data_IF_574092904914
#
_entry.id   IF_574092904914
#
_cell.length_a   1.000
_cell.length_b   1.000
_cell.length_c   1.000
_cell.angle_alpha   90.00
_cell.angle_beta   90.00
_cell.angle_gamma   90.00
#
_symmetry.space_group_name_H-M   'P 1'
#
loop_
_entity.id
_entity.type
_entity.pdbx_description
1 polymer ?
#
# COMPACT_ATOMS: atom_id res chain seq x y z
N UNK A 1 -62.98 39.07 32.19
CA UNK A 1 -62.65 39.93 33.02
C UNK A 1 -61.66 40.09 33.95
N UNK A 2 -60.43 40.58 34.05
CA UNK A 2 -60.50 42.24 33.66
C UNK A 2 -60.47 42.76 34.80
N UNK A 3 -58.96 42.98 35.99
CA UNK A 3 -57.87 44.01 35.24
C UNK A 3 -57.14 44.59 36.40
N UNK A 4 -56.24 45.39 36.74
CA UNK A 4 -55.71 46.23 35.42
C UNK A 4 -54.61 46.87 36.07
N UNK A 5 -53.77 47.79 35.25
CA UNK A 5 -52.91 48.62 36.24
C UNK A 5 -51.34 48.37 36.33
N UNK A 6 -50.46 48.13 35.15
CA UNK A 6 -50.67 49.46 33.90
C UNK A 6 -50.22 50.84 34.24
N UNK A 7 -48.58 51.26 34.21
CA UNK A 7 -48.25 52.06 33.40
C UNK A 7 -46.75 52.17 33.69
N UNK A 8 -45.90 52.81 32.44
CA UNK A 8 -45.82 53.29 31.27
C UNK A 8 -44.34 53.91 31.16
N UNK A 9 -43.58 53.39 29.43
CA UNK A 9 -42.82 54.05 28.97
C UNK A 9 -41.22 54.67 29.49
N UNK A 10 -40.47 54.09 28.62
CA UNK A 10 -39.46 55.48 28.10
C UNK A 10 -38.08 55.34 27.68
N UNK A 11 -37.98 54.96 26.77
CA UNK A 11 -36.81 55.44 25.96
C UNK A 11 -35.42 55.26 26.40
N UNK A 12 -34.19 55.45 25.90
CA UNK A 12 -33.80 55.17 24.84
C UNK A 12 -32.00 55.67 24.80
N UNK A 13 -31.61 55.44 24.02
CA UNK A 13 -29.65 55.71 23.80
C UNK A 13 -28.54 55.06 24.72
N UNK A 14 -27.68 54.20 24.57
CA UNK A 14 -26.52 54.56 24.17
C UNK A 14 -25.44 54.96 24.11
N UNK A 15 -24.14 54.15 24.27
CA UNK A 15 -22.89 54.65 24.21
C UNK A 15 -22.01 54.91 25.75
N UNK A 16 -20.83 54.45 25.23
CA UNK A 16 -19.60 55.08 26.18
C UNK A 16 -19.70 55.08 27.80
N UNK A 17 -18.67 53.80 27.20
CA UNK A 17 -17.44 54.42 28.18
C UNK A 17 -16.19 53.50 27.15
N UNK A 18 -15.44 54.60 26.36
CA UNK A 18 -14.62 54.80 25.62
C UNK A 18 -13.62 55.54 26.26
N UNK A 19 -12.01 55.35 26.59
CA UNK A 19 -11.33 56.02 26.33
C UNK A 19 -10.60 57.00 27.51
N UNK A 20 -9.46 57.05 28.49
CA UNK A 20 -8.38 56.94 28.32
C UNK A 20 -7.45 56.94 29.28
N UNK A 21 -6.16 56.18 29.28
CA UNK A 21 -5.46 56.78 28.89
C UNK A 21 -4.24 55.36 28.02
N UNK A 22 -3.46 56.38 27.49
CA UNK A 22 -2.65 55.66 25.90
C UNK A 22 -1.27 55.06 26.26
N UNK A 23 -0.84 54.03 25.84
CA UNK A 23 0.35 54.07 25.82
C UNK A 23 1.61 54.23 26.63
N UNK A 24 2.12 52.67 26.43
CA UNK A 24 3.75 52.75 26.49
C UNK A 24 4.04 51.13 26.02
N UNK A 25 4.77 50.50 24.99
CA UNK A 25 5.73 49.48 25.27
C UNK A 25 4.92 48.06 24.07
N UNK A 26 5.16 48.57 22.87
CA UNK A 26 5.52 47.17 21.88
C UNK A 26 6.08 46.06 22.56
N UNK A 27 5.26 44.83 23.05
CA UNK A 27 5.69 44.00 22.64
C UNK A 27 4.32 42.87 22.60
N UNK A 28 4.20 42.52 20.90
CA UNK A 28 2.83 41.46 21.06
C UNK A 28 4.13 40.63 21.20
N UNK A 29 3.38 39.65 22.46
CA UNK A 29 4.25 37.69 22.27
C UNK A 29 4.57 37.55 20.65
N UNK A 30 5.60 37.39 20.23
CA UNK A 30 5.58 36.47 18.55
C UNK A 30 4.04 35.37 18.88
N UNK A 31 3.12 36.10 17.69
CA UNK A 31 2.52 34.59 17.48
C UNK A 31 3.55 33.36 17.35
N UNK A 32 3.52 32.43 18.20
CA UNK A 32 4.23 31.37 17.41
C UNK A 32 3.51 30.92 16.15
N UNK A 33 4.25 30.92 15.27
CA UNK A 33 4.02 30.69 14.07
C UNK A 33 3.10 29.13 13.95
N UNK A 34 2.00 29.18 14.30
CA UNK A 34 1.71 27.38 14.14
C UNK A 34 1.79 27.41 13.22
N UNK A 35 2.64 25.88 13.74
CA UNK A 35 3.22 25.73 12.48
C UNK A 35 1.78 25.04 10.86
N UNK A 36 2.36 25.44 9.86
CA UNK A 36 1.42 25.71 9.01
C UNK A 36 0.39 24.02 8.94
N UNK A 37 -1.27 24.37 8.99
CA UNK A 37 -1.77 23.38 9.20
C UNK A 37 -1.55 22.24 8.26
N UNK A 38 -0.92 21.00 8.35
CA UNK A 38 -0.54 20.33 7.22
C UNK A 38 -1.82 19.72 6.19
N UNK A 39 -1.65 19.24 5.40
CA UNK A 39 -3.17 18.58 4.56
C UNK A 39 -3.71 18.37 5.34
N UNK A 40 -5.49 18.00 4.53
CA UNK A 40 -5.96 17.56 5.37
C UNK A 40 -6.34 15.51 5.32
N UNK A 41 -6.80 15.02 6.52
CA UNK A 41 -7.08 13.52 5.90
C UNK A 41 -8.10 13.22 4.89
N UNK A 42 -7.50 12.34 4.08
CA UNK A 42 -8.25 12.01 2.86
C UNK A 42 -8.76 10.59 2.73
N UNK A 43 -9.96 10.09 2.21
CA UNK A 43 -10.24 8.78 2.34
C UNK A 43 -10.76 8.33 0.63
N UNK A 44 -10.22 7.49 0.17
CA UNK A 44 -10.56 6.80 -0.97
C UNK A 44 -11.80 5.49 -0.74
N UNK A 45 -12.88 6.02 -1.58
CA UNK A 45 -14.23 5.00 -0.95
C UNK A 45 -13.76 3.60 -2.05
N UNK A 46 -13.26 2.75 -1.77
CA UNK A 46 -13.38 1.46 -1.95
C UNK A 46 -14.31 1.11 -3.20
N UNK A 47 -15.60 1.23 -2.93
CA UNK A 47 -16.41 0.75 -4.14
C UNK A 47 -16.64 1.58 -5.31
N UNK A 48 -16.53 3.03 -4.84
CA UNK A 48 -16.22 4.08 -6.04
C UNK A 48 -14.59 4.28 -6.74
N UNK A 49 -13.54 3.68 -6.48
CA UNK A 49 -12.26 3.36 -6.78
C UNK A 49 -12.76 2.23 -7.90
N UNK A 50 -13.21 1.28 -7.45
CA UNK A 50 -13.44 0.08 -7.82
C UNK A 50 -14.19 0.12 -9.35
N UNK A 51 -15.09 1.29 -8.97
CA UNK A 51 -16.31 1.33 -10.02
C UNK A 51 -15.78 2.26 -11.13
N UNK A 52 -15.53 3.09 -11.10
CA UNK A 52 -14.79 4.24 -11.72
C UNK A 52 -13.74 3.36 -12.63
N UNK A 53 -12.34 2.83 -11.52
CA UNK A 53 -11.42 2.69 -13.06
C UNK A 53 -11.73 1.49 -13.65
N UNK A 54 -12.62 0.20 -13.50
CA UNK A 54 -13.28 -0.59 -13.77
C UNK A 54 -14.27 -0.76 -15.52
N UNK A 55 -15.33 0.51 -14.74
CA UNK A 55 -16.04 0.86 -15.58
C UNK A 55 -16.05 2.50 -16.51
N UNK A 56 -15.80 3.32 -15.67
CA UNK A 56 -16.34 4.41 -16.39
C UNK A 56 -14.78 5.02 -16.86
N UNK A 57 -13.94 4.69 -16.28
CA UNK A 57 -12.20 5.41 -16.72
C UNK A 57 -12.16 4.85 -18.02
N UNK A 58 -11.97 3.31 -18.16
CA UNK A 58 -11.26 2.78 -19.57
C UNK A 58 -12.71 3.20 -21.19
N UNK A 59 -13.74 3.37 -20.55
CA UNK A 59 -14.38 3.35 -21.77
C UNK A 59 -14.13 5.25 -22.18
N UNK A 60 -14.12 5.92 -20.86
CA UNK A 60 -13.69 7.23 -21.24
C UNK A 60 -12.11 7.58 -21.69
N UNK A 61 -11.49 6.84 -21.47
CA UNK A 61 -10.46 6.71 -22.31
C UNK A 61 -10.15 5.76 -23.46
N UNK A 62 -10.94 5.61 -23.89
CA UNK A 62 -11.14 4.67 -25.30
C UNK A 62 -11.44 6.03 -26.03
N UNK A 63 -12.77 6.83 -25.35
CA UNK A 63 -13.35 7.75 -26.41
C UNK A 63 -12.64 8.83 -26.28
N UNK A 64 -11.49 9.37 -26.12
CA UNK A 64 -10.37 10.49 -25.72
C UNK A 64 -9.87 10.73 -27.03
N UNK A 65 -10.02 11.32 -28.00
CA UNK A 65 -9.41 11.51 -28.97
C UNK A 65 -7.73 12.06 -28.70
N UNK A 66 -7.18 12.67 -27.77
CA UNK A 66 -5.79 12.94 -27.37
C UNK A 66 -5.22 11.71 -27.14
N UNK A 67 -6.06 11.12 -26.63
CA UNK A 67 -5.24 9.58 -26.05
C UNK A 67 -5.58 8.55 -27.26
N UNK A 68 -6.48 8.34 -28.09
CA UNK A 68 -5.95 8.04 -29.66
C UNK A 68 -5.36 8.28 -30.53
N UNK A 69 -4.75 9.94 -30.84
CA UNK A 69 -3.97 10.11 -31.58
C UNK A 69 -2.77 9.90 -31.07
N UNK A 70 -2.15 9.78 -29.98
CA UNK A 70 -0.97 9.50 -28.96
C UNK A 70 -0.95 8.26 -29.18
N UNK A 71 -1.63 7.42 -29.44
CA UNK A 71 -1.82 6.09 -29.62
C UNK A 71 -1.37 5.59 -30.76
N UNK A 72 -1.94 6.12 -32.45
CA UNK A 72 -1.91 6.09 -33.33
C UNK A 72 -0.64 6.40 -33.83
N UNK A 73 0.19 7.65 -33.21
CA UNK A 73 1.26 7.77 -33.61
C UNK A 73 2.69 7.81 -32.73
N UNK A 74 2.31 7.04 -31.50
CA UNK A 74 3.14 6.16 -31.00
C UNK A 74 3.76 7.40 -30.04
N UNK A 75 3.39 8.76 -29.67
CA UNK A 75 4.04 9.78 -29.39
C UNK A 75 3.18 9.62 -27.77
N UNK A 76 3.10 8.60 -26.95
CA UNK A 76 3.12 8.64 -25.75
C UNK A 76 3.27 9.66 -24.80
N UNK A 77 3.13 10.30 -23.42
CA UNK A 77 3.46 11.02 -23.02
C UNK A 77 4.77 10.50 -21.99
N UNK A 78 5.61 10.96 -21.91
CA UNK A 78 6.94 10.19 -20.80
C UNK A 78 6.91 11.11 -19.43
N UNK A 79 7.13 10.55 -18.41
CA UNK A 79 7.08 11.05 -17.37
C UNK A 79 7.44 12.24 -16.97
N UNK A 80 7.04 13.10 -16.14
CA UNK A 80 7.54 14.78 -16.51
C UNK A 80 9.07 14.67 -15.83
N UNK A 81 9.01 13.49 -14.02
CA UNK A 81 10.03 13.95 -13.05
C UNK A 81 11.26 13.24 -13.42
N UNK A 82 11.87 13.09 -14.79
CA UNK A 82 13.06 12.40 -15.41
C UNK A 82 13.92 13.51 -15.32
N UNK A 83 15.29 13.02 -15.85
CA UNK A 83 16.52 13.50 -16.67
C UNK A 83 16.54 13.58 -18.38
N UNK A 84 17.30 13.58 -18.93
CA UNK A 84 17.34 13.67 -19.82
C UNK A 84 17.92 12.26 -20.28
N UNK A 85 18.43 11.26 -18.94
CA UNK A 85 19.03 9.86 -19.55
C UNK A 85 17.50 8.83 -19.16
N UNK A 86 16.72 9.87 -18.46
CA UNK A 86 15.34 8.71 -18.43
C UNK A 86 15.24 8.50 -16.70
N UNK A 87 16.46 9.07 -15.78
CA UNK A 87 16.48 8.74 -14.59
C UNK A 87 15.84 9.78 -13.69
N UNK A 88 15.24 9.43 -12.69
CA UNK A 88 14.61 10.48 -11.74
C UNK A 88 15.37 11.33 -11.35
N UNK A 89 15.00 12.66 -11.67
CA UNK A 89 15.91 13.62 -11.29
C UNK A 89 16.61 14.17 -9.97
N UNK A 90 15.70 13.70 -8.92
CA UNK A 90 16.50 13.77 -7.26
C UNK A 90 15.15 12.61 -6.55
N UNK A 91 15.94 12.17 -5.63
CA UNK A 91 15.15 11.33 -4.51
C UNK A 91 13.96 12.17 -3.93
N UNK A 92 13.07 11.59 -3.56
CA UNK A 92 11.91 12.38 -3.33
C UNK A 92 11.04 11.51 -2.48
N UNK A 93 9.78 11.87 -1.79
CA UNK A 93 9.28 11.62 -0.35
C UNK A 93 7.85 10.75 -1.05
N UNK A 94 8.16 9.95 -2.48
CA UNK A 94 7.66 8.62 -2.98
C UNK A 94 8.44 7.98 -3.06
N UNK A 95 9.78 7.88 -3.91
CA UNK A 95 10.79 6.72 -3.69
C UNK A 95 12.13 7.36 -3.51
N UNK A 96 12.84 6.71 -3.22
CA UNK A 96 14.80 6.91 -2.77
C UNK A 96 15.45 5.75 -3.72
N UNK A 97 16.50 6.37 -4.55
CA UNK A 97 17.39 5.62 -5.19
C UNK A 97 17.87 3.75 -4.31
N UNK A 98 17.77 2.85 -4.44
CA UNK A 98 18.11 1.53 -3.77
C UNK A 98 18.90 0.66 -4.60
N UNK A 99 18.41 -0.72 -4.93
CA UNK A 99 18.79 -1.73 -6.21
C UNK A 99 18.38 -1.26 -7.62
N UNK A 100 19.63 -1.57 -8.19
CA UNK A 100 19.07 -0.69 -9.58
C UNK A 100 20.07 0.11 -9.95
N UNK A 101 20.28 0.95 -8.48
CA UNK A 101 20.76 2.28 -8.60
C UNK A 101 22.11 2.47 -7.86
N UNK A 102 22.37 1.97 -6.71
CA UNK A 102 23.77 1.94 -6.04
C UNK A 102 23.46 0.24 -5.66
N UNK A 103 25.16 0.36 -4.42
CA UNK A 103 25.01 -1.02 -3.73
C UNK A 103 23.79 -1.10 -2.50
N UNK A 104 23.34 -2.32 -2.53
CA UNK A 104 22.77 -2.45 -1.03
C UNK A 104 22.87 -3.73 -0.76
N UNK A 105 23.52 -4.23 0.45
CA UNK A 105 23.90 -5.43 0.77
C UNK A 105 22.69 -6.39 1.48
N UNK A 106 22.52 -7.50 1.43
CA UNK A 106 21.30 -8.48 1.98
C UNK A 106 20.98 -8.19 3.40
N UNK A 107 22.00 -7.69 4.01
CA UNK A 107 21.73 -7.03 5.65
C UNK A 107 21.02 -5.54 5.76
N UNK A 108 21.22 -4.85 4.80
CA UNK A 108 20.94 -3.54 4.15
C UNK A 108 18.74 -3.81 3.94
N UNK A 109 18.78 -4.78 2.99
CA UNK A 109 17.50 -4.86 2.78
C UNK A 109 17.07 -5.68 3.94
N UNK A 110 17.71 -6.29 4.59
CA UNK A 110 16.26 -6.90 6.16
C UNK A 110 16.44 -5.62 6.97
N UNK A 111 17.29 -5.06 7.46
CA UNK A 111 17.25 -3.65 8.52
C UNK A 111 16.56 -2.36 7.58
N UNK A 112 16.35 -2.61 6.25
CA UNK A 112 15.82 -1.23 5.74
C UNK A 112 14.35 -0.80 6.23
N UNK A 113 13.20 -1.76 6.42
CA UNK A 113 12.16 -1.21 6.51
C UNK A 113 11.91 -0.71 8.06
N UNK A 114 12.71 -1.30 8.68
CA UNK A 114 12.61 -0.81 10.69
C UNK A 114 14.05 -2.05 10.86
N UNK A 115 13.87 -1.46 12.43
CA UNK A 115 14.94 -2.54 13.53
C UNK A 115 14.04 -4.15 13.04
N UNK A 116 13.16 -4.68 12.22
CA UNK A 116 13.35 -6.34 12.20
C UNK A 116 12.71 -6.49 13.60
N UNK A 117 12.97 -6.39 14.71
CA UNK A 117 12.73 -7.28 15.79
C UNK A 117 11.35 -7.17 16.21
N UNK A 118 9.96 -7.20 15.53
CA UNK A 118 9.01 -6.82 16.03
C UNK A 118 8.58 -6.01 17.28
N UNK A 119 7.76 -6.63 17.70
CA UNK A 119 7.44 -6.26 19.61
C UNK A 119 8.50 -6.16 20.42
N UNK A 120 8.51 -5.50 21.78
CA UNK A 120 9.07 -5.95 22.92
C UNK A 120 8.27 -7.16 23.51
N UNK A 121 9.29 -7.69 24.35
CA UNK A 121 8.71 -8.82 24.80
C UNK A 121 7.59 -8.57 26.00
N UNK A 122 7.40 -9.21 26.47
CA UNK A 122 5.96 -8.99 27.41
C UNK A 122 4.45 -8.57 26.82
N UNK A 123 3.43 -8.51 27.85
CA UNK A 123 1.81 -8.75 27.62
C UNK A 123 1.49 -7.53 26.30
N UNK A 124 1.03 -7.82 24.88
CA UNK A 124 0.16 -7.05 24.22
C UNK A 124 -0.66 -6.15 24.72
N UNK A 125 -0.64 -4.86 24.73
CA UNK A 125 -2.18 -4.21 24.86
C UNK A 125 -3.06 -4.22 23.81
N UNK A 126 -3.61 -4.12 23.54
CA UNK A 126 -5.05 -4.62 22.41
C UNK A 126 -5.70 -3.29 22.58
N UNK A 127 -5.79 -2.51 21.52
CA UNK A 127 -6.37 -0.61 22.00
C UNK A 127 -7.23 -0.76 21.02
N UNK A 128 -7.53 -1.16 19.94
CA UNK A 128 -8.77 -1.10 18.85
C UNK A 128 -8.82 -2.17 17.66
N UNK A 129 -9.58 -2.95 17.43
CA UNK A 129 -10.24 -3.69 16.25
C UNK A 129 -9.76 -3.50 15.22
N UNK A 130 -9.01 -4.24 14.00
CA UNK A 130 -9.29 -3.45 12.45
C UNK A 130 -10.50 -3.37 12.34
N UNK A 131 -11.18 -2.38 11.92
CA UNK A 131 -12.40 -2.61 11.01
C UNK A 131 -12.51 -2.43 9.53
N UNK A 132 -10.72 -1.96 9.00
CA UNK A 132 -11.00 -1.88 7.16
C UNK A 132 -10.34 -2.63 6.84
N UNK A 133 -10.65 -2.92 5.32
CA UNK A 133 -10.06 -4.22 4.86
C UNK A 133 -10.93 -5.71 4.41
N UNK A 134 -10.31 -6.49 4.15
CA UNK A 134 -11.01 -7.87 4.18
C UNK A 134 -10.61 -8.79 5.30
N UNK A 135 -9.22 -8.67 5.96
CA UNK A 135 -8.43 -9.67 6.87
C UNK A 135 -8.66 -9.49 8.07
N UNK A 136 -8.75 -10.13 9.00
CA UNK A 136 -9.07 -9.47 10.48
C UNK A 136 -7.73 -9.41 11.31
N UNK A 137 -8.08 -8.42 12.12
CA UNK A 137 -6.77 -8.29 12.62
C UNK A 137 -7.33 -7.36 13.94
N UNK A 138 -6.34 -6.33 14.46
CA UNK A 138 -6.25 -5.56 15.91
C UNK A 138 -5.23 -4.99 16.18
N UNK A 139 -5.08 -3.73 16.52
CA UNK A 139 -3.80 -2.25 17.07
C UNK A 139 -3.88 -2.96 18.14
N UNK A 140 -2.22 -3.23 18.58
CA UNK A 140 -1.37 -3.03 19.98
C UNK A 140 -0.69 -2.13 20.39
N UNK A 141 -0.30 -2.12 21.42
CA UNK A 141 0.61 -1.61 22.13
C UNK A 141 1.79 -2.21 23.08
N UNK A 142 2.61 -2.32 22.49
CA UNK A 142 3.88 -3.49 23.39
C UNK A 142 4.33 -2.88 25.00
N UNK A 143 4.97 -3.38 25.24
CA UNK A 143 5.62 -3.20 26.70
C UNK A 143 6.39 -1.87 26.66
N UNK A 144 7.22 -1.49 25.48
CA UNK A 144 8.00 -0.50 24.97
C UNK A 144 7.16 0.58 24.88
N UNK A 145 6.03 0.66 24.56
CA UNK A 145 4.88 1.61 23.63
C UNK A 145 4.62 1.70 22.12
N UNK A 146 5.66 0.99 21.85
CA UNK A 146 5.04 0.83 20.15
C UNK A 146 3.66 0.20 20.00
N UNK A 147 3.72 1.01 18.74
CA UNK A 147 2.33 0.71 18.15
C UNK A 147 2.60 -0.26 17.05
N UNK A 148 1.61 -1.24 16.62
CA UNK A 148 1.25 -2.60 15.78
C UNK A 148 0.46 -2.27 15.36
N UNK A 149 -0.08 -2.71 13.95
CA UNK A 149 -1.38 -3.63 13.78
C UNK A 149 -1.00 -4.98 13.66
N UNK A 150 -1.70 -6.18 13.84
CA UNK A 150 -1.66 -7.29 13.92
C UNK A 150 -2.61 -7.64 12.80
N UNK A 151 -1.88 -8.75 11.71
CA UNK A 151 -3.00 -9.16 10.83
C UNK A 151 -2.63 -10.88 10.69
N UNK A 152 -3.64 -11.64 10.36
CA UNK A 152 -3.40 -12.70 10.35
C UNK A 152 -3.82 -13.27 8.79
N UNK A 153 -3.50 -14.86 8.77
CA UNK A 153 -3.92 -15.59 7.72
C UNK A 153 -5.23 -16.02 7.53
N UNK A 154 -5.98 -16.15 6.36
CA UNK A 154 -7.26 -17.36 6.36
C UNK A 154 -6.85 -18.53 6.95
N UNK A 155 -8.03 -18.94 7.58
CA UNK A 155 -8.09 -20.26 8.14
C UNK A 155 -7.29 -21.41 7.05
N UNK A 156 -8.12 -21.06 6.08
CA UNK A 156 -8.16 -22.61 4.92
C UNK A 156 -6.13 -22.36 3.81
N UNK A 157 -5.50 -21.63 4.44
CA UNK A 157 -4.29 -20.90 3.94
C UNK A 157 -3.22 -21.11 5.00
N UNK A 158 -2.92 -21.05 5.98
CA UNK A 158 -1.95 -20.57 6.62
C UNK A 158 -0.91 -20.14 6.45
N UNK A 159 -0.15 -19.05 6.76
CA UNK A 159 1.29 -18.37 6.29
C UNK A 159 1.45 -17.54 5.44
N UNK A 160 0.05 -17.56 3.99
CA UNK A 160 0.03 -17.27 2.92
C UNK A 160 -0.16 -15.58 3.07
N UNK A 161 -1.13 -15.33 3.61
CA UNK A 161 -0.99 -13.52 3.36
C UNK A 161 -0.25 -13.03 4.65
N UNK A 162 0.14 -13.31 5.66
CA UNK A 162 1.20 -13.04 6.48
C UNK A 162 3.20 -13.05 5.70
N UNK A 163 2.80 -14.19 5.35
CA UNK A 163 4.50 -14.39 4.40
C UNK A 163 4.04 -13.70 3.12
N UNK A 164 3.18 -13.32 2.48
CA UNK A 164 3.50 -12.28 1.46
C UNK A 164 3.46 -10.62 1.54
N UNK A 165 2.88 -10.52 2.69
CA UNK A 165 2.97 -8.98 3.67
C UNK A 165 4.57 -8.99 4.13
N UNK A 166 5.22 -9.88 4.61
CA UNK A 166 6.60 -9.72 4.76
C UNK A 166 7.53 -9.52 4.02
N UNK A 167 7.43 -10.36 2.69
CA UNK A 167 8.68 -10.84 1.49
C UNK A 167 8.60 -9.47 0.72
N UNK A 168 7.07 -9.10 0.37
CA UNK A 168 7.09 -7.99 -0.25
C UNK A 168 7.36 -6.53 0.34
N UNK A 169 7.27 -6.60 1.69
CA UNK A 169 7.63 -4.95 2.39
C UNK A 169 9.66 -5.16 2.20
N UNK A 170 10.38 -6.38 2.10
CA UNK A 170 11.76 -5.91 2.16
C UNK A 170 12.04 -6.15 0.59
N UNK A 171 11.55 -6.88 -0.12
CA UNK A 171 11.57 -6.19 -1.96
C UNK A 171 11.46 -5.20 -2.49
N UNK A 172 10.03 -4.54 -1.94
CA UNK A 172 9.46 -3.21 -2.06
C UNK A 172 10.55 -2.05 -1.39
N UNK A 173 10.95 -2.27 -0.33
CA UNK A 173 12.11 -1.76 0.34
C UNK A 173 13.26 -1.46 -0.48
N UNK A 174 13.78 -2.91 -1.09
CA UNK A 174 14.59 -2.74 -1.62
C UNK A 174 14.75 -2.09 -2.82
N UNK A 175 13.44 -2.26 -3.44
CA UNK A 175 13.25 -1.44 -5.11
C UNK A 175 13.37 0.54 -4.54
N UNK A 176 13.44 0.84 -3.28
CA UNK A 176 13.24 2.26 -2.97
C UNK A 176 11.86 2.81 -2.42
N UNK A 177 10.75 2.20 -2.37
CA UNK A 177 9.46 2.31 -2.34
C UNK A 177 9.74 2.78 -0.37
N UNK A 178 8.55 3.53 0.06
CA UNK A 178 8.50 3.74 1.77
C UNK A 178 7.36 2.62 1.70
N UNK A 179 7.73 1.96 2.99
CA UNK A 179 7.11 0.73 3.36
C UNK A 179 6.97 0.91 5.16
N UNK A 180 6.01 0.22 5.53
CA UNK A 180 6.03 -0.59 6.56
C UNK A 180 6.82 -1.46 7.52
N UNK A 181 7.52 -1.12 8.60
CA UNK A 181 8.44 -2.35 9.24
C UNK A 181 7.53 -4.01 9.15
N UNK A 182 7.40 -4.49 8.94
CA UNK A 182 6.63 -5.53 9.06
C UNK A 182 6.87 -6.88 9.25
N UNK A 183 6.82 -7.81 10.40
CA UNK A 183 7.35 -8.98 10.82
C UNK A 183 6.47 -10.02 11.07
N UNK A 184 6.85 -10.85 10.70
CA UNK A 184 6.61 -12.40 11.77
C UNK A 184 6.51 -12.49 13.23
N UNK A 185 5.46 -12.30 13.62
CA UNK A 185 5.07 -12.64 15.10
C UNK A 185 4.43 -13.93 15.67
N UNK A 186 4.87 -14.56 16.74
CA UNK A 186 3.79 -16.10 17.14
C UNK A 186 3.53 -15.58 18.74
N UNK A 187 2.56 -15.40 19.06
CA UNK A 187 2.12 -15.06 20.21
C UNK A 187 0.99 -16.21 20.93
N UNK A 188 0.64 -16.36 21.93
CA UNK A 188 -0.69 -16.95 22.73
C UNK A 188 -1.46 -15.90 22.90
N UNK A 189 -2.73 -16.65 23.55
CA UNK A 189 -4.00 -15.88 23.79
C UNK A 189 -3.72 -14.97 24.82
N UNK A 190 -2.66 -15.68 25.86
CA UNK A 190 -2.90 -15.23 27.31
C UNK A 190 -1.68 -14.12 27.10
N UNK A 191 -0.93 -13.95 26.18
CA UNK A 191 -0.21 -12.91 26.09
C UNK A 191 -1.06 -11.06 25.55
N UNK A 192 -1.99 -11.76 25.23
CA UNK A 192 -2.79 -10.32 24.88
C UNK A 192 -3.96 -9.97 26.34
N UNK A 193 -3.74 -8.68 26.80
CA UNK A 193 -4.41 -7.84 27.31
C UNK A 193 -5.29 -6.68 26.36
N UNK A 194 -6.11 -5.92 26.79
CA UNK A 194 -6.75 -4.81 26.51
C UNK A 194 -7.19 -4.12 27.03
N UNK A 195 -6.93 -2.44 26.68
CA UNK A 195 -7.16 -1.34 27.58
C UNK A 195 -8.44 -1.19 28.10
N UNK A 196 -8.73 -0.97 29.10
CA UNK A 196 -9.71 -0.16 29.93
C UNK A 196 -10.57 0.52 28.37
N UNK A 197 -12.04 0.56 27.82
CA UNK A 197 -12.40 1.25 27.47
C UNK A 197 -12.18 1.00 25.78
N UNK A 198 -11.42 -0.04 25.20
CA UNK A 198 -10.78 -0.12 24.61
C UNK A 198 -12.30 -0.94 23.82
N UNK A 199 -12.55 -0.21 22.46
CA UNK A 199 -13.57 -0.59 21.28
C UNK A 199 -13.27 -1.02 19.79
N UNK A 200 -14.73 -1.66 19.30
CA UNK A 200 -14.52 -2.26 17.94
C UNK A 200 -15.66 -1.43 17.46
N UNK A 201 -15.91 -1.23 16.03
CA UNK A 201 -17.26 -0.80 15.33
C UNK A 201 -17.77 -2.40 15.07
N UNK A 202 -18.87 -2.72 15.08
CA UNK A 202 -19.39 -4.04 14.56
C UNK A 202 -19.57 -3.97 13.31
N UNK A 203 -20.65 -5.18 12.39
CA UNK A 203 -21.26 -4.65 10.98
C UNK A 203 -22.44 -3.96 10.93
N UNK A 204 -22.26 -3.27 11.90
CA UNK A 204 -23.91 -2.06 11.60
C UNK A 204 -23.63 -0.92 11.98
N UNK A 205 -22.10 -0.80 12.00
CA UNK A 205 -21.43 0.75 12.59
C UNK A 205 -21.36 0.76 14.27
N UNK A 206 -21.76 0.34 15.20
CA UNK A 206 -21.77 0.71 16.74
C UNK A 206 -20.76 0.04 17.07
N UNK A 207 -20.20 1.11 18.22
CA UNK A 207 -18.79 1.10 19.09
C UNK A 207 -19.32 -0.18 20.01
N UNK A 208 -18.91 -0.67 20.12
CA UNK A 208 -18.86 -2.06 21.21
C UNK A 208 -17.29 -2.15 22.55
N UNK A 209 -17.29 -2.61 23.15
CA UNK A 209 -16.15 -2.43 24.38
C UNK A 209 -15.31 -4.12 23.47
N UNK A 210 -14.29 -3.72 23.64
CA UNK A 210 -13.51 -5.10 23.73
C UNK A 210 -13.29 -5.52 24.78
N UNK A 211 -13.34 -7.42 24.64
CA UNK A 211 -13.75 -8.33 25.82
C UNK A 211 -12.97 -9.46 25.54
N UNK A 212 -12.82 -10.15 26.63
CA UNK A 212 -11.73 -11.73 26.41
C UNK A 212 -12.85 -12.90 25.04
N UNK A 213 -14.20 -12.60 25.15
CA UNK A 213 -15.00 -12.89 24.24
C UNK A 213 -14.75 -12.89 22.44
N UNK A 214 -15.03 -11.56 22.77
CA UNK A 214 -14.28 -11.25 21.27
C UNK A 214 -13.18 -11.21 20.88
N UNK A 215 -11.99 -11.73 21.86
CA UNK A 215 -10.40 -11.82 21.27
C UNK A 215 -10.58 -13.45 20.86
N UNK A 216 -11.49 -14.20 21.52
CA UNK A 216 -11.39 -15.65 21.13
C UNK A 216 -12.20 -16.18 20.58
N UNK A 217 -12.97 -15.30 19.91
CA UNK A 217 -13.98 -14.99 18.76
C UNK A 217 -13.13 -14.88 17.77
N UNK A 218 -12.71 -13.40 17.69
CA UNK A 218 -11.34 -13.64 16.48
C UNK A 218 -10.44 -14.54 16.58
N UNK A 219 -9.57 -15.05 17.17
CA UNK A 219 -8.49 -16.27 17.43
C UNK A 219 -9.31 -17.32 16.83
N UNK A 220 -10.55 -17.64 17.58
CA UNK A 220 -11.38 -19.13 16.30
C UNK A 220 -11.34 -18.86 14.79
N UNK A 221 -11.36 -17.88 14.04
CA UNK A 221 -11.33 -17.59 12.72
C UNK A 221 -10.02 -17.33 12.14
N UNK A 222 -9.10 -17.58 12.58
CA UNK A 222 -7.68 -17.47 12.25
C UNK A 222 -7.11 -18.97 12.37
N UNK A 223 -5.54 -19.46 11.77
CA UNK A 223 -4.73 -20.50 11.89
C UNK A 223 -4.30 -20.33 13.20
N UNK A 224 -4.17 -21.76 14.24
CA UNK A 224 -3.52 -22.05 15.47
C UNK A 224 -3.09 -22.92 14.92
N UNK A 225 -1.17 -22.42 15.39
CA UNK A 225 -0.38 -23.84 15.35
C UNK A 225 -0.46 -25.21 16.20
N UNK A 226 0.37 -25.87 15.65
CA UNK A 226 0.20 -27.19 17.04
C UNK A 226 0.66 -27.20 17.83
N UNK A 227 1.12 -25.91 18.66
CA UNK A 227 1.86 -25.32 20.58
C UNK A 227 0.58 -24.42 20.36
N UNK A 228 -0.26 -24.66 20.31
CA UNK A 228 -1.86 -23.11 20.45
C UNK A 228 -1.20 -21.88 20.12
N UNK A 229 0.26 -21.67 19.71
CA UNK A 229 0.36 -20.28 19.52
C UNK A 229 0.12 -19.50 18.00
N UNK A 230 -0.58 -18.41 17.74
CA UNK A 230 -0.78 -17.84 16.42
C UNK A 230 0.36 -16.78 16.17
N UNK A 231 -0.03 -17.23 14.80
CA UNK A 231 1.03 -16.48 13.55
C UNK A 231 0.23 -15.30 13.43
N UNK A 232 1.08 -13.85 13.27
CA UNK A 232 0.51 -12.95 12.68
C UNK A 232 1.70 -12.12 11.87
N UNK A 233 1.25 -11.17 10.93
CA UNK A 233 2.53 -10.12 10.52
C UNK A 233 1.98 -9.25 12.18
N UNK A 234 3.04 -8.09 12.79
CA UNK A 234 2.93 -7.63 13.19
C UNK A 234 3.78 -6.28 12.12
N UNK A 235 3.09 -5.12 11.74
CA UNK A 235 2.80 -4.09 10.74
C UNK A 235 3.17 -2.93 11.97
N UNK A 236 4.21 -2.28 12.35
CA UNK A 236 5.00 -1.25 12.73
C UNK A 236 3.76 -0.23 12.28
N UNK A 237 3.36 1.16 13.37
CA UNK A 237 2.42 2.17 12.46
C UNK A 237 3.55 2.96 12.25
N UNK A 238 3.37 3.74 11.40
CA UNK A 238 4.09 4.56 10.57
C UNK A 238 4.14 6.00 11.30
N UNK A 239 5.30 6.55 11.85
CA UNK A 239 5.29 7.96 12.21
C UNK A 239 4.64 8.78 11.46
N UNK A 240 4.54 10.24 12.07
CA UNK A 240 3.51 11.37 11.45
C UNK A 240 2.25 10.93 11.85
N UNK A 241 1.16 12.26 11.46
CA UNK A 241 -0.15 12.12 10.90
C UNK A 241 -0.48 11.40 9.89
N UNK A 242 -1.25 10.57 9.43
CA UNK A 242 -2.13 9.88 8.93
C UNK A 242 -2.78 10.52 7.62
N UNK A 243 -2.76 10.92 6.63
CA UNK A 243 -3.26 11.71 5.86
C UNK A 243 -4.68 10.61 4.76
N UNK A 244 -4.32 9.73 4.86
CA UNK A 244 -4.89 8.55 4.29
C UNK A 244 -4.39 8.21 2.78
N UNK A 245 -5.17 7.61 1.86
CA UNK A 245 -4.48 6.70 0.74
C UNK A 245 -3.82 7.60 -0.16
N UNK A 246 -3.06 7.61 -1.15
CA UNK A 246 -3.11 9.09 -2.52
C UNK A 246 -3.30 7.99 -3.70
N UNK A 247 -4.44 9.14 -4.09
CA UNK A 247 -4.60 8.56 -5.65
C UNK A 247 -3.70 8.45 -6.92
N UNK A 248 -3.93 7.35 -7.74
CA UNK A 248 -2.77 7.20 -8.73
C UNK A 248 -3.02 8.21 -10.03
N UNK A 249 -4.29 9.38 -10.34
CA UNK A 249 -4.76 10.01 -10.76
C UNK A 249 -4.25 11.68 -10.14
N UNK A 250 -3.85 12.77 -11.08
CA UNK A 250 -4.21 14.31 -10.29
C UNK A 250 -3.32 14.57 -9.44
N UNK A 251 -3.61 15.30 -8.30
CA UNK A 251 -1.93 15.73 -7.51
C UNK A 251 -3.12 16.17 -6.36
N UNK A 252 -2.50 16.09 -4.88
CA UNK A 252 -2.92 16.20 -3.55
C UNK A 252 -3.24 17.89 -3.56
N UNK A 253 -4.01 18.65 -3.88
CA UNK A 253 -4.53 20.07 -4.78
C UNK A 253 -4.26 20.60 -2.99
N UNK A 254 -4.07 20.02 -1.64
CA UNK A 254 -4.00 20.90 -0.49
C UNK A 254 -2.58 20.39 -0.21
N UNK A 255 -1.56 20.19 -0.91
CA UNK A 255 -0.23 19.84 -0.62
C UNK A 255 0.51 20.72 -2.08
N UNK A 256 1.07 22.01 -1.25
CA UNK A 256 1.48 22.82 -2.24
C UNK A 256 2.79 22.27 -2.97
N UNK A 257 3.99 21.19 -2.29
CA UNK A 257 4.83 20.27 -3.01
C UNK A 257 4.81 19.35 -3.52
N UNK A 258 3.13 18.37 -3.35
CA UNK A 258 2.95 17.78 -4.90
C UNK A 258 2.66 18.42 -6.39
N UNK A 259 3.48 19.07 -6.47
CA UNK A 259 3.69 19.70 -8.38
C UNK A 259 2.99 18.78 -9.23
N UNK A 260 3.38 17.31 -9.39
CA UNK A 260 3.31 16.82 -10.39
C UNK A 260 2.51 15.60 -10.59
N UNK A 261 1.71 16.10 -11.27
CA UNK A 261 0.52 14.73 -11.64
C UNK A 261 0.87 13.28 -10.94
N UNK A 262 0.00 12.57 -10.24
CA UNK A 262 0.93 10.82 -9.58
C UNK A 262 0.81 10.16 -11.26
N UNK A 263 -0.44 10.65 -12.09
CA UNK A 263 -0.18 9.70 -13.19
C UNK A 263 0.98 9.94 -14.56
N UNK A 264 1.76 10.50 -13.88
CA UNK A 264 2.76 11.35 -14.67
C UNK A 264 4.19 11.53 -13.72
N UNK A 265 4.06 9.93 -12.61
CA UNK A 265 5.02 10.13 -11.88
C UNK A 265 6.17 8.83 -12.61
N UNK A 266 7.48 8.70 -12.44
CA UNK A 266 7.80 7.95 -13.65
C UNK A 266 8.50 6.51 -12.41
N UNK A 267 8.33 6.67 -10.78
CA UNK A 267 8.08 5.57 -9.58
C UNK A 267 6.78 4.98 -9.85
N UNK A 268 6.04 5.93 -10.19
CA UNK A 268 4.63 5.01 -10.16
C UNK A 268 3.75 4.43 -11.25
N UNK A 269 4.91 4.90 -12.27
CA UNK A 269 4.78 4.24 -13.72
C UNK A 269 5.31 3.30 -13.96
N UNK A 270 6.37 2.79 -13.57
CA UNK A 270 7.50 1.64 -13.18
C UNK A 270 7.45 0.82 -12.43
N UNK A 271 6.47 1.25 -11.44
CA UNK A 271 6.08 0.39 -10.31
C UNK A 271 5.32 -0.83 -11.04
N UNK A 272 4.69 -0.30 -12.03
CA UNK A 272 3.47 -1.60 -12.77
C UNK A 272 4.84 -3.36 -13.08
N UNK A 273 5.91 -2.34 -13.22
CA UNK A 273 7.40 -3.78 -13.42
C UNK A 273 7.17 -4.16 -11.94
N UNK A 274 7.60 -3.61 -10.59
CA UNK A 274 7.60 -4.45 -9.50
C UNK A 274 6.13 -5.27 -9.58
N UNK A 275 5.06 -4.57 -9.21
CA UNK A 275 3.51 -5.31 -9.54
C UNK A 275 3.67 -6.93 -10.42
N UNK A 276 4.39 -6.67 -11.61
CA UNK A 276 4.30 -7.47 -12.44
C UNK A 276 5.07 -8.74 -11.74
N UNK A 277 6.25 -8.16 -11.20
CA UNK A 277 7.28 -9.36 -10.70
C UNK A 277 6.98 -9.79 -9.88
N UNK A 278 6.12 -9.10 -8.49
CA UNK A 278 5.72 -9.47 -7.47
C UNK A 278 4.24 -9.98 -7.29
N UNK A 279 3.41 -9.86 -8.61
CA UNK A 279 2.34 -10.81 -8.78
C UNK A 279 1.56 -9.49 -7.80
N UNK A 280 1.91 -8.51 -7.47
CA UNK A 280 1.06 -7.33 -6.84
C UNK A 280 -0.06 -6.94 -7.71
N UNK A 281 -0.99 -7.94 -7.89
CA UNK A 281 -2.11 -7.20 -8.67
C UNK A 281 -3.50 -6.63 -8.06
N UNK A 282 -3.59 -6.39 -6.52
CA UNK A 282 -4.09 -5.13 -5.56
C UNK A 282 -3.34 -3.71 -5.67
N UNK A 283 -2.61 -3.18 -6.54
CA UNK A 283 -2.24 -1.91 -6.44
C UNK A 283 -2.67 -0.66 -6.83
N UNK A 284 -3.90 -1.08 -6.02
CA UNK A 284 -4.65 0.15 -5.77
C UNK A 284 -4.50 1.47 -4.80
N UNK A 285 -5.19 2.56 -4.88
CA UNK A 285 -4.76 3.91 -4.18
C UNK A 285 -5.21 3.38 -3.07
N UNK A 286 -6.36 2.82 -2.09
CA UNK A 286 -6.82 2.40 -1.34
C UNK A 286 -5.25 1.75 -0.24
N UNK A 287 -4.45 1.14 -0.92
CA UNK A 287 -3.47 0.36 -0.49
C UNK A 287 -2.20 1.19 -0.49
N UNK A 288 -2.67 2.56 -0.31
CA UNK A 288 -1.25 3.48 0.00
C UNK A 288 -1.73 4.43 1.09
N UNK A 289 -0.87 4.99 2.18
CA UNK A 289 -0.84 5.76 2.72
C UNK A 289 0.20 6.87 2.93
N UNK A 290 -0.65 8.00 2.39
CA UNK A 290 0.41 9.10 2.99
C UNK A 290 0.87 9.76 4.52
N UNK A 291 1.78 10.10 5.37
CA UNK A 291 2.00 10.11 6.21
C UNK A 291 2.30 11.71 6.07
N UNK A 292 1.99 12.67 7.08
CA UNK A 292 2.42 14.25 7.42
C UNK A 292 3.97 13.98 8.64
N UNK A 293 4.84 14.00 7.95
CA UNK A 293 5.97 13.85 8.82
C UNK A 293 6.75 14.99 9.01
N UNK A 294 7.53 15.38 10.25
CA UNK A 294 8.26 16.45 10.32
C UNK A 294 9.98 15.67 10.81
N UNK A 295 10.72 16.41 9.60
CA UNK A 295 11.86 15.37 10.29
C UNK A 295 13.02 16.66 9.92
N UNK A 296 13.88 16.88 10.70
CA UNK A 296 14.81 18.18 10.53
C UNK A 296 14.54 19.55 10.53
N UNK A 297 13.42 19.77 10.82
CA UNK A 297 12.69 20.76 11.15
C UNK A 297 12.06 21.14 9.96
N UNK A 298 11.80 20.45 9.03
CA UNK A 298 10.54 20.50 8.30
C UNK A 298 9.44 19.42 7.91
N UNK A 299 8.16 19.38 7.64
CA UNK A 299 7.28 19.06 7.56
C UNK A 299 6.84 18.67 6.30
N UNK A 300 6.36 17.67 5.29
CA UNK A 300 5.85 17.27 4.19
C UNK A 300 4.92 16.08 4.19
N UNK A 301 4.91 15.28 2.88
CA UNK A 301 3.80 14.43 2.91
C UNK A 301 4.59 13.18 2.64
N UNK A 302 5.07 11.97 3.08
CA UNK A 302 5.78 10.96 2.91
C UNK A 302 4.45 9.93 2.18
N UNK A 303 5.08 9.17 0.68
CA UNK A 303 3.85 8.50 0.57
C UNK A 303 4.79 6.72 0.59
N UNK A 304 3.81 5.97 1.37
CA UNK A 304 3.96 4.62 1.57
C UNK A 304 3.22 3.84 0.47
N UNK A 305 3.60 2.62 0.53
CA UNK A 305 3.38 1.83 -0.11
C UNK A 305 2.60 0.33 1.38
N UNK A 306 1.57 0.17 1.32
CA UNK A 306 0.97 -0.61 2.67
C UNK A 306 0.44 -1.76 1.80
N UNK A 307 -0.27 -2.36 3.14
CA UNK A 307 -1.06 -3.86 2.60
C UNK A 307 -0.92 -4.59 1.30
N UNK A 308 0.53 -5.37 2.04
CA UNK A 308 1.04 -6.51 1.00
C UNK A 308 0.51 -7.50 1.44
N UNK A 309 -0.44 -7.81 2.04
CA UNK A 309 -1.21 -9.29 2.06
C UNK A 309 -1.97 -9.99 0.97
N UNK A 310 -1.70 -9.03 -0.44
CA UNK A 310 -2.45 -9.38 -1.16
C UNK A 310 -1.78 -9.48 -2.56
N UNK A 311 -0.04 -9.60 -1.83
CA UNK A 311 0.82 -9.49 -3.20
C UNK A 311 1.52 -11.17 -3.41
N UNK A 312 2.21 -11.66 -4.06
CA UNK A 312 2.70 -13.30 -4.53
C UNK A 312 1.50 -13.64 -4.99
N UNK A 313 1.48 -14.69 -4.14
CA UNK A 313 0.01 -15.82 -4.26
C UNK A 313 -0.85 -15.91 -3.83
N UNK A 314 -0.89 -14.52 -3.32
CA UNK A 314 -2.21 -14.35 -2.24
C UNK A 314 -3.45 -13.46 -2.42
N UNK A 315 -4.36 -13.27 -2.38
CA UNK A 315 -5.23 -12.66 -2.74
C UNK A 315 -6.08 -12.38 -0.93
N UNK A 316 -4.99 -12.56 0.12
CA UNK A 316 -5.25 -12.33 1.35
C UNK A 316 -6.28 -12.97 1.83
N UNK A 317 -7.50 -13.37 1.72
CA UNK A 317 -8.88 -14.02 1.76
C UNK A 317 -8.83 -15.68 1.59
N UNK A 318 -7.67 -15.72 0.20
CA UNK A 318 -7.78 -16.48 -0.78
C UNK A 318 -6.79 -16.62 -1.54
N UNK A 319 -6.52 -18.49 -2.38
CA UNK A 319 -5.36 -18.02 -3.11
C UNK A 319 -6.06 -17.52 -4.33
N UNK A 320 -4.49 -16.81 -5.01
CA UNK A 320 -4.96 -15.79 -5.91
C UNK A 320 -5.80 -16.87 -7.12
N UNK A 321 -6.35 -16.52 -8.54
CA UNK A 321 -6.70 -17.52 -9.34
C UNK A 321 -5.70 -17.64 -10.53
N UNK A 322 -5.31 -18.80 -11.00
CA UNK A 322 -4.72 -18.55 -12.24
C UNK A 322 -4.63 -16.78 -13.09
N UNK A 323 -6.05 -16.64 -13.26
CA UNK A 323 -6.06 -15.50 -14.52
C UNK A 323 -5.42 -14.06 -13.99
N UNK A 324 -5.12 -13.98 -12.60
CA UNK A 324 -4.77 -13.03 -11.70
C UNK A 324 -3.28 -12.73 -12.61
N UNK A 325 -3.34 -11.73 -12.94
CA UNK A 325 -1.92 -11.08 -13.60
C UNK A 325 -2.16 -10.90 -14.97
N UNK A 326 -3.51 -11.62 -15.70
CA UNK A 326 -3.35 -11.71 -16.97
C UNK A 326 -4.38 -10.97 -17.51
N UNK A 327 -5.85 -10.57 -16.65
CA UNK A 327 -6.80 -10.21 -17.06
C UNK A 327 -7.42 -9.58 -15.75
N UNK A 328 -8.14 -8.11 -15.96
CA UNK A 328 -8.93 -7.33 -14.91
C UNK A 328 -10.13 -7.92 -15.11
N UNK A 329 -10.83 -7.14 -13.44
CA UNK A 329 -11.60 -8.11 -13.25
C UNK A 329 -13.47 -7.98 -13.95
N UNK A 330 -12.84 -6.99 -14.85
CA UNK A 330 -13.99 -6.39 -16.40
C UNK A 330 -12.68 -6.19 -17.27
N UNK A 331 -12.29 -7.20 -18.47
CA UNK A 331 -11.36 -7.13 -19.02
C UNK A 331 -12.14 -6.61 -20.44
N UNK A 332 -12.56 -5.29 -21.22
CA UNK A 332 -13.59 -5.53 -22.54
C UNK A 332 -12.32 -5.85 -23.83
N UNK A 333 -11.66 -6.16 -23.50
CA UNK A 333 -10.68 -6.63 -24.70
C UNK A 333 -11.00 -8.20 -24.73
N UNK A 334 -10.96 -8.51 -23.74
CA UNK A 334 -11.07 -9.76 -22.92
C UNK A 334 -12.22 -10.54 -23.66
N UNK A 335 -13.33 -9.91 -23.07
CA UNK A 335 -14.47 -10.12 -23.56
C UNK A 335 -15.25 -9.72 -24.86
N UNK A 336 -14.39 -8.86 -25.16
CA UNK A 336 -14.61 -8.92 -26.72
C UNK A 336 -13.53 -10.30 -27.93
N UNK A 337 -12.73 -10.84 -27.34
CA UNK A 337 -12.31 -11.76 -28.07
C UNK A 337 -12.89 -12.92 -27.48
N UNK A 338 -13.01 -13.03 -26.70
CA UNK A 338 -14.07 -14.36 -26.15
C UNK A 338 -15.51 -14.31 -27.17
N UNK A 339 -16.04 -13.15 -27.22
CA UNK A 339 -17.21 -13.30 -28.11
C UNK A 339 -16.75 -13.51 -29.41
N UNK A 340 -15.67 -13.12 -30.29
CA UNK A 340 -15.50 -13.04 -31.56
C UNK A 340 -14.84 -14.25 -31.85
N UNK A 341 -14.29 -15.09 -30.81
CA UNK A 341 -13.53 -16.60 -31.21
C UNK A 341 -14.90 -17.20 -30.27
N UNK A 342 -16.00 -17.22 -30.24
CA UNK A 342 -16.98 -17.92 -29.28
C UNK A 342 -16.25 -18.97 -28.19
N UNK A 343 -15.81 -18.13 -27.83
CA UNK A 343 -14.88 -18.75 -26.92
C UNK A 343 -13.67 -20.00 -26.70
N UNK A 344 -13.33 -19.94 -28.33
CA UNK A 344 -12.32 -21.05 -28.68
C UNK A 344 -10.92 -20.78 -28.07
N UNK A 345 -11.04 -18.99 -28.20
CA UNK A 345 -9.29 -18.84 -27.90
C UNK A 345 -8.87 -19.09 -26.66
N UNK A 346 -8.02 -19.96 -26.20
CA UNK A 346 -7.94 -20.45 -24.53
C UNK A 346 -6.63 -19.39 -24.08
N UNK A 347 -6.73 -18.36 -23.17
CA UNK A 347 -5.73 -17.73 -22.51
C UNK A 347 -4.60 -18.51 -21.85
N UNK A 348 -3.19 -18.12 -22.11
CA UNK A 348 -2.53 -19.02 -21.42
C UNK A 348 -2.53 -19.52 -20.07
N UNK A 349 -3.01 -18.96 -19.19
CA UNK A 349 -3.32 -19.00 -17.87
C UNK A 349 -3.93 -20.54 -17.32
N UNK A 350 -4.41 -21.22 -18.92
CA UNK A 350 -5.64 -22.28 -18.42
C UNK A 350 -4.16 -23.29 -18.35
N UNK A 351 -3.07 -23.33 -18.70
CA UNK A 351 -2.24 -24.30 -19.11
C UNK A 351 -1.08 -24.16 -17.65
N UNK A 352 -1.37 -23.03 -16.69
CA UNK A 352 -1.14 -22.93 -15.25
C UNK A 352 -1.00 -23.94 -14.23
N UNK A 353 0.08 -24.48 -13.26
CA UNK A 353 -0.20 -25.44 -12.52
C UNK A 353 0.07 -24.67 -11.15
N UNK A 354 -1.23 -25.29 -10.70
CA UNK A 354 -1.20 -24.92 -9.10
C UNK A 354 0.13 -25.69 -8.53
N UNK A 355 1.20 -25.08 -7.66
CA UNK A 355 1.83 -25.73 -6.79
C UNK A 355 1.68 -26.36 -5.77
N UNK A 356 0.91 -26.10 -5.12
CA UNK A 356 0.05 -27.07 -4.52
C UNK A 356 0.59 -26.79 -2.84
N UNK A 357 0.57 -25.72 -2.58
CA UNK A 357 1.60 -24.89 -1.56
C UNK A 357 0.67 -23.75 -1.19
N UNK A 358 -0.35 -24.08 -0.11
CA UNK A 358 -1.16 -23.47 0.59
C UNK A 358 -0.53 -21.96 1.54
N UNK A 359 0.59 -22.03 1.37
CA UNK A 359 1.05 -21.33 2.23
C UNK A 359 1.67 -20.12 1.34
N UNK A 360 2.10 -20.53 0.08
CA UNK A 360 2.26 -19.17 -0.98
C UNK A 360 0.77 -18.88 -1.46
N UNK A 361 -0.24 -19.68 -1.70
CA UNK A 361 -1.09 -19.37 -3.36
C UNK A 361 -0.70 -19.43 -4.63
N UNK A 362 -0.96 -19.14 -5.09
CA UNK A 362 -0.81 -19.33 -6.67
C UNK A 362 -0.19 -18.33 -7.40
N UNK A 363 1.25 -18.35 -7.52
CA UNK A 363 2.21 -17.57 -8.14
C UNK A 363 3.19 -19.01 -9.03
N UNK A 364 3.22 -18.08 -10.09
CA UNK A 364 4.42 -19.13 -11.03
C UNK A 364 5.13 -18.36 -11.62
N UNK A 365 6.11 -18.93 -12.78
CA UNK A 365 7.08 -18.35 -13.44
C UNK A 365 7.10 -19.03 -14.85
N UNK A 366 6.70 -20.08 -15.29
CA UNK A 366 6.66 -20.58 -16.55
C UNK A 366 5.66 -19.79 -17.62
N UNK A 367 4.09 -19.56 -17.31
CA UNK A 367 3.30 -18.52 -18.27
C UNK A 367 3.42 -17.08 -17.78
N UNK A 368 4.18 -16.96 -17.00
CA UNK A 368 4.17 -15.26 -16.71
C UNK A 368 4.80 -14.76 -17.98
N UNK A 369 4.11 -13.54 -18.26
CA UNK A 369 4.58 -12.81 -19.22
C UNK A 369 5.15 -11.30 -19.04
N UNK A 370 5.88 -11.03 -19.17
CA UNK A 370 6.34 -9.69 -18.73
C UNK A 370 5.54 -8.48 -19.68
N UNK A 371 5.46 -8.84 -20.50
CA UNK A 371 4.85 -8.16 -21.57
C UNK A 371 3.14 -7.75 -21.10
N UNK A 372 2.31 -8.67 -21.00
CA UNK A 372 0.93 -8.80 -20.60
C UNK A 372 0.67 -8.67 -19.46
N UNK A 373 1.29 -8.55 -18.52
CA UNK A 373 1.06 -8.46 -17.20
C UNK A 373 0.19 -7.17 -16.68
N UNK A 374 -1.13 -7.64 -15.61
CA UNK A 374 -2.36 -6.81 -15.62
C UNK A 374 -2.72 -7.10 -14.03
N UNK A 375 -2.50 -5.87 -13.39
CA UNK A 375 -3.43 -5.52 -11.98
C UNK A 375 -4.91 -6.10 -12.10
N UNK A 376 -5.42 -6.24 -11.07
CA UNK A 376 -6.91 -6.31 -10.94
C UNK A 376 -8.09 -5.90 -11.51
N UNK A 377 -7.07 -4.38 -11.56
CA UNK A 377 -8.62 -3.36 -12.24
C UNK A 377 -7.50 -2.24 -12.59
N UNK A 378 -7.90 -1.38 -13.89
CA UNK A 378 -6.98 -0.45 -14.43
C UNK A 378 -6.29 0.57 -13.79
N UNK A 379 -4.82 0.69 -13.18
CA UNK A 379 -4.41 1.94 -12.91
C UNK A 379 -4.29 3.31 -13.71
N UNK A 380 -4.53 4.03 -12.93
CA UNK A 380 -3.58 5.32 -13.70
C UNK A 380 -2.70 5.72 -14.16
N UNK A 381 -1.85 5.81 -13.45
CA UNK A 381 -0.25 5.86 -13.79
C UNK A 381 -0.19 4.13 -14.91
N UNK A 382 -0.03 3.01 -14.16
CA UNK A 382 0.31 2.23 -15.33
C UNK A 382 -0.55 2.59 -16.79
N UNK A 383 -1.42 3.06 -16.90
CA UNK A 383 -1.91 3.13 -17.77
C UNK A 383 -1.57 4.27 -18.96
N UNK A 384 -0.87 5.36 -18.37
CA UNK A 384 0.48 5.96 -18.74
C UNK A 384 1.69 5.66 -19.32
N UNK A 385 2.14 4.08 -18.61
CA UNK A 385 3.38 3.77 -18.76
C UNK A 385 4.25 3.76 -20.15
N UNK A 386 5.15 4.24 -20.70
CA UNK A 386 6.06 4.46 -21.65
C UNK A 386 6.98 3.12 -21.25
N UNK A 387 7.91 2.73 -22.78
CA UNK A 387 8.75 1.52 -22.53
C UNK A 387 10.14 2.27 -21.61
N UNK A 388 10.33 3.36 -21.55
CA UNK A 388 11.22 4.13 -20.58
C UNK A 388 10.93 3.98 -19.11
N UNK A 389 9.55 3.71 -18.92
CA UNK A 389 9.28 3.60 -17.58
C UNK A 389 9.15 2.31 -17.04
N UNK A 390 9.33 1.49 -18.12
CA UNK A 390 9.21 0.09 -17.57
C UNK A 390 10.64 -0.74 -17.73
N UNK A 391 11.55 -0.05 -18.39
CA UNK A 391 12.72 -0.08 -18.33
C UNK A 391 13.58 0.47 -16.98
N UNK A 392 12.87 1.22 -16.73
CA UNK A 392 13.21 1.94 -15.56
C UNK A 392 13.39 0.51 -14.22
N UNK A 393 12.21 0.47 -14.43
CA UNK A 393 12.04 -0.64 -13.24
C UNK A 393 12.30 -1.76 -13.39
N UNK A 394 12.61 -2.50 -14.72
CA UNK A 394 13.11 -3.57 -15.15
C UNK A 394 14.69 -3.34 -14.39
N UNK A 395 15.54 -2.35 -14.83
CA UNK A 395 16.69 -1.98 -13.75
C UNK A 395 16.96 -1.99 -12.17
N UNK A 396 15.46 -2.08 -11.66
CA UNK A 396 15.49 -2.16 -10.10
C UNK A 396 15.29 -3.81 -10.01
N UNK A 397 14.44 -4.10 -10.73
CA UNK A 397 14.18 -5.93 -10.79
C UNK A 397 15.57 -6.54 -10.91
N UNK A 398 16.08 -5.92 -11.90
CA UNK A 398 17.62 -6.74 -12.66
C UNK A 398 18.89 -6.56 -11.33
N UNK A 399 18.45 -5.82 -9.94
CA UNK A 399 19.30 -5.17 -9.16
C UNK A 399 19.43 -6.19 -7.94
N UNK A 400 18.49 -6.74 -8.09
CA UNK A 400 17.98 -8.10 -6.98
C UNK A 400 18.57 -9.58 -7.42
N UNK A 401 19.73 -9.38 -6.75
CA UNK A 401 20.69 -10.81 -6.67
C UNK A 401 19.85 -12.35 -6.03
N UNK A 402 19.98 -13.18 -6.55
CA UNK A 402 19.36 -14.70 -6.02
C UNK A 402 19.70 -14.36 -4.25
N UNK A 403 20.69 -14.23 -3.71
CA UNK A 403 20.72 -13.94 -2.33
C UNK A 403 20.20 -12.76 -1.83
N UNK A 404 19.12 -11.67 -2.10
CA UNK A 404 18.28 -10.75 -1.81
C UNK A 404 17.19 -11.26 -2.09
N UNK A 405 16.86 -11.78 -3.21
CA UNK A 405 15.35 -12.36 -3.30
C UNK A 405 15.47 -13.68 -2.11
N UNK A 406 16.16 -14.88 -2.18
CA UNK A 406 16.39 -16.13 -1.04
C UNK A 406 16.39 -15.23 0.51
N UNK A 407 17.05 -14.07 0.60
CA UNK A 407 17.09 -13.54 2.02
C UNK A 407 15.36 -12.97 2.41
N UNK A 408 15.00 -12.27 1.50
CA UNK A 408 13.76 -11.86 1.42
C UNK A 408 12.87 -13.20 2.06
N UNK A 409 12.74 -13.92 1.05
CA UNK A 409 11.13 -14.88 1.10
C UNK A 409 11.64 -16.26 2.44
N UNK A 410 13.15 -15.71 3.13
CA UNK A 410 13.45 -16.59 4.31
C UNK A 410 12.38 -15.61 5.35
N UNK A 411 12.45 -14.28 5.31
CA UNK A 411 12.00 -13.42 5.91
C UNK A 411 10.32 -13.88 6.46
N UNK A 412 9.71 -14.46 5.48
CA UNK A 412 8.05 -15.15 5.76
C UNK A 412 8.16 -15.80 6.10
N UNK A 413 9.12 -17.07 7.04
CA UNK A 413 9.63 -17.69 8.00
C UNK A 413 8.69 -19.02 7.53
N UNK A 414 8.15 -19.57 6.67
CA UNK A 414 6.89 -20.25 6.37
C UNK A 414 7.64 -21.90 7.03
N UNK A 415 6.79 -22.55 7.13
CA UNK A 415 7.05 -23.66 8.13
C UNK A 415 7.51 -25.04 7.31
N UNK A 416 6.72 -24.98 5.92
CA UNK A 416 7.13 -26.06 5.16
C UNK A 416 8.55 -25.08 3.94
N UNK A 417 9.57 -25.87 3.86
CA UNK A 417 10.91 -25.47 3.48
C UNK A 417 10.93 -25.70 1.82
N UNK A 418 9.64 -26.35 1.42
CA UNK A 418 9.39 -25.98 -0.02
C UNK A 418 8.88 -25.35 -0.50
N UNK A 419 8.15 -24.46 0.80
CA UNK A 419 7.22 -23.04 0.22
C UNK A 419 8.29 -22.11 -0.34
N UNK A 420 9.42 -21.74 0.88
CA UNK A 420 10.48 -20.77 1.01
C UNK A 420 11.49 -20.84 -0.33
N UNK A 421 11.94 -22.16 -0.94
CA UNK A 421 12.53 -23.13 -2.29
C UNK A 421 11.65 -22.31 -3.34
N UNK A 422 10.57 -22.93 -3.64
CA UNK A 422 9.28 -22.94 -4.87
C UNK A 422 9.40 -20.96 -4.99
N UNK A 423 8.70 -20.30 -3.84
CA UNK A 423 8.80 -18.80 -3.80
C UNK A 423 10.22 -18.26 -4.35
N UNK A 424 11.08 -18.81 -3.91
CA UNK A 424 12.45 -17.83 -4.47
C UNK A 424 12.71 -18.51 -5.83
N UNK A 425 12.51 -19.41 -6.10
CA UNK A 425 12.56 -19.87 -7.44
C UNK A 425 11.78 -19.31 -8.38
N UNK A 426 10.22 -18.97 -7.86
CA UNK A 426 9.46 -18.15 -9.20
C UNK A 426 10.17 -17.09 -9.55
N UNK A 427 10.81 -16.17 -8.11
CA UNK A 427 10.51 -14.78 -8.14
C UNK A 427 12.12 -14.65 -9.26
N UNK A 428 12.84 -15.88 -8.81
CA UNK A 428 14.20 -15.31 -9.88
C UNK A 428 13.87 -15.67 -11.20
N UNK A 429 12.94 -16.33 -11.42
CA UNK A 429 12.02 -16.44 -12.81
C UNK A 429 11.60 -16.01 -13.21
N UNK A 430 10.56 -14.77 -12.93
CA UNK A 430 9.95 -13.71 -13.12
C UNK A 430 11.08 -12.56 -13.40
N UNK A 431 11.81 -12.38 -12.50
CA UNK A 431 13.23 -11.21 -12.87
C UNK A 431 13.96 -11.60 -13.83
N UNK A 432 13.90 -12.88 -14.48
CA UNK A 432 14.88 -13.24 -15.28
C UNK A 432 14.35 -13.25 -17.09
N UNK A 433 12.95 -13.07 -16.40
CA UNK A 433 12.25 -13.12 -18.21
C UNK A 433 11.87 -11.66 -17.78
N UNK A 434 11.63 -10.31 -16.73
CA UNK A 434 11.67 -9.46 -17.30
C UNK A 434 12.67 -8.81 -17.77
N UNK A 435 13.61 -9.02 -16.82
CA UNK A 435 15.22 -9.05 -17.32
C UNK A 435 15.63 -8.91 -18.67
N UNK A 436 15.40 -10.49 -19.93
CA UNK A 436 15.13 -10.49 -21.22
C UNK A 436 14.20 -10.08 -21.81
N UNK A 437 13.13 -9.61 -21.59
CA UNK A 437 12.33 -8.87 -22.23
C UNK A 437 12.85 -7.47 -22.43
N UNK A 438 13.21 -7.02 -21.20
CA UNK A 438 12.94 -5.11 -21.12
C UNK A 438 14.48 -4.66 -21.16
N UNK A 439 15.35 -5.24 -20.80
CA UNK A 439 17.05 -4.69 -20.61
C UNK A 439 17.74 -5.77 -21.71
N UNK A 440 17.40 -6.11 -22.78
CA UNK A 440 18.06 -7.54 -23.77
C UNK A 440 19.16 -8.47 -23.57
N UNK A 441 18.98 -9.15 -22.16
CA UNK A 441 20.33 -9.76 -21.74
C UNK A 441 21.25 -8.69 -20.94
N UNK A 442 21.90 -7.75 -21.35
CA UNK A 442 22.78 -7.27 -20.26
C UNK A 442 23.06 -7.22 -18.39
N UNK A 443 22.46 -8.54 -18.31
CA UNK A 443 22.32 -8.45 -16.40
C UNK A 443 24.06 -9.26 -16.21
N UNK A 444 24.66 -8.94 -16.99
CA UNK A 444 25.93 -9.77 -16.52
C UNK A 444 27.32 -8.75 -16.18
N UNK A 445 27.16 -7.21 -16.23
CA UNK A 445 28.21 -6.71 -16.09
C UNK A 445 27.64 -5.72 -14.90
N UNK A 446 28.25 -6.14 -13.63
CA UNK A 446 28.23 -4.59 -12.90
C UNK A 446 29.78 -4.28 -12.99
N UNK A 447 30.17 -2.38 -13.17
CA UNK A 447 31.42 -2.51 -12.63
C UNK A 447 32.22 -3.15 -11.27
#
# INVERSE_FOLDING_TARGET
MTGAGLRVQGDAFALACAMFALACGLVSPARSAEAPAGPRETEISYYYDLVDQTLFRPVSRTLDPVIGIRRLTGSKREAVNVDAQGAIRLPSTWWQPRLGFRPVTVDQLLHGPGPSTGQAPGPWTVTRAKTQGVTPGFFIKDAAGQRFIIKFDPRKQPEMATGADVVSSYLLWGAGFNVPDNVIVHFRREDLRFESGAQYTDVIGRKRPISDEFLDKLLARVPQREDGSYRAVASRLLSGRPLGPFEYRGRRRDDPEDLIPHQHRRELRGFWTLCAWLSHADSRGPNSLDMWVTEGGRSFVRHHLIDFGSCLGSGAVAARSPQTGSEYFVDYGVMTRALLTLGLHRPAWEASVDPGLPSIGFIEGDTFDPDSWRPDYPNPAFDERTRADIEWGARIVAGFSDAHIRAAVEQGKFSNPRATDYLTKVLIKRRDKIVRQWLGGQAGATP
#
